data_IF_192092890889
#
_entry.id   IF_192092890889
#
_cell.length_a   1.000
_cell.length_b   1.000
_cell.length_c   1.000
_cell.angle_alpha   90.00
_cell.angle_beta   90.00
_cell.angle_gamma   90.00
#
_symmetry.space_group_name_H-M   'P 1'
#
loop_
_entity.id
_entity.type
_entity.pdbx_description
1 polymer ?
#
# COMPACT_ATOMS: atom_id res chain seq x y z
N UNK A 1 -32.78 14.54 46.55
CA UNK A 1 -33.29 14.22 45.57
C UNK A 1 -33.46 12.55 45.63
N UNK A 2 -35.17 12.17 45.66
CA UNK A 2 -35.14 10.36 45.39
C UNK A 2 -35.25 10.03 44.61
N UNK A 3 -34.62 9.67 43.82
CA UNK A 3 -34.32 8.18 42.64
C UNK A 3 -35.80 7.29 42.73
N UNK A 4 -36.76 7.81 41.38
CA UNK A 4 -37.55 6.78 41.64
C UNK A 4 -37.12 6.07 40.13
N UNK A 5 -36.56 5.20 40.74
CA UNK A 5 -37.10 3.45 39.75
C UNK A 5 -38.37 3.44 39.21
N UNK A 6 -38.30 4.11 37.78
CA UNK A 6 -39.60 3.88 36.77
C UNK A 6 -39.25 2.81 36.42
N UNK A 7 -40.24 1.86 36.92
CA UNK A 7 -40.39 0.55 35.88
C UNK A 7 -41.65 0.73 34.78
N UNK A 8 -40.45 0.90 33.52
CA UNK A 8 -41.20 0.93 32.60
C UNK A 8 -41.99 -0.16 31.85
N UNK A 9 -43.19 0.17 31.58
CA UNK A 9 -43.66 -1.35 30.93
C UNK A 9 -42.89 -1.90 30.36
N UNK A 10 -42.53 -3.45 29.86
CA UNK A 10 -41.80 -4.30 29.23
C UNK A 10 -42.70 -4.37 28.18
N UNK A 11 -42.88 -3.52 26.89
CA UNK A 11 -43.47 -3.71 25.90
C UNK A 11 -43.58 -5.51 24.90
N UNK A 12 -44.56 -6.45 24.94
CA UNK A 12 -43.96 -7.13 24.61
C UNK A 12 -43.59 -7.52 22.84
N UNK A 13 -43.41 -6.88 22.38
CA UNK A 13 -43.01 -6.79 20.60
C UNK A 13 -41.60 -7.05 21.21
N UNK A 14 -40.85 -8.19 20.20
CA UNK A 14 -39.43 -7.88 20.86
C UNK A 14 -39.20 -7.50 19.56
N UNK A 15 -38.51 -5.94 19.78
CA UNK A 15 -37.51 -4.98 19.05
C UNK A 15 -36.40 -5.05 18.79
N UNK A 16 -35.93 -6.05 17.49
CA UNK A 16 -34.95 -6.44 17.52
C UNK A 16 -34.16 -5.40 17.39
N UNK A 17 -32.94 -5.03 18.22
CA UNK A 17 -32.34 -4.05 18.06
C UNK A 17 -31.17 -3.89 16.72
N UNK A 18 -31.09 -3.33 15.74
CA UNK A 18 -30.13 -3.20 14.55
C UNK A 18 -28.72 -3.85 15.07
N UNK A 19 -28.39 -4.39 14.51
CA UNK A 19 -26.75 -5.13 14.36
C UNK A 19 -25.88 -3.60 14.77
N UNK A 20 -24.88 -4.44 16.24
CA UNK A 20 -24.05 -3.25 16.17
C UNK A 20 -23.02 -3.10 14.74
N UNK A 21 -22.80 -1.75 14.57
CA UNK A 21 -21.88 -1.38 13.26
C UNK A 21 -20.79 -1.85 13.41
N UNK A 22 -20.03 -2.56 12.59
CA UNK A 22 -18.89 -3.36 12.14
C UNK A 22 -18.01 -1.96 11.32
N UNK A 23 -16.69 -1.99 12.19
CA UNK A 23 -15.62 -1.33 11.62
C UNK A 23 -15.63 -1.67 10.26
N UNK A 24 -16.07 -0.92 9.24
CA UNK A 24 -15.67 -1.17 7.99
C UNK A 24 -14.18 -1.06 7.55
N UNK A 25 -13.12 -0.30 8.08
CA UNK A 25 -11.59 0.41 7.68
C UNK A 25 -10.93 -0.79 8.21
N UNK A 26 -10.09 -1.61 7.19
CA UNK A 26 -9.47 -2.21 7.47
C UNK A 26 -8.04 -1.92 7.17
N UNK A 27 -7.33 -1.85 7.90
CA UNK A 27 -5.94 -0.91 7.62
C UNK A 27 -4.97 -1.93 6.81
N UNK A 28 -4.68 -1.21 5.34
CA UNK A 28 -4.02 -2.41 4.08
C UNK A 28 -3.01 -2.58 4.63
N UNK A 29 -2.86 -3.77 4.27
CA UNK A 29 -1.16 -5.08 4.52
C UNK A 29 -0.15 -4.27 4.62
N UNK A 30 0.51 -4.43 5.21
CA UNK A 30 2.14 -3.45 5.11
C UNK A 30 3.34 -4.64 4.87
N UNK A 31 4.01 -3.96 3.13
CA UNK A 31 4.73 -4.89 3.13
C UNK A 31 5.77 -5.49 4.19
N UNK A 32 6.18 -6.73 4.09
CA UNK A 32 7.16 -7.58 5.01
C UNK A 32 8.36 -6.90 4.77
N UNK A 33 9.55 -7.23 6.08
CA UNK A 33 10.80 -6.58 5.99
C UNK A 33 11.52 -7.74 5.09
N UNK A 34 12.37 -7.30 3.88
CA UNK A 34 13.34 -7.93 3.42
C UNK A 34 14.39 -9.09 4.47
N UNK A 35 14.76 -10.56 4.36
CA UNK A 35 15.56 -10.71 4.95
C UNK A 35 16.69 -10.43 4.55
N UNK A 36 17.79 -10.63 5.92
CA UNK A 36 19.03 -10.24 6.02
C UNK A 36 20.16 -10.69 4.83
N UNK A 37 20.67 -10.07 3.75
CA UNK A 37 21.69 -10.55 2.46
C UNK A 37 20.43 -10.63 1.56
N UNK A 38 19.43 -10.42 1.65
CA UNK A 38 18.37 -9.58 0.66
C UNK A 38 17.71 -8.76 0.52
N UNK A 39 17.63 -7.94 -0.82
CA UNK A 39 17.20 -6.87 -1.26
C UNK A 39 17.94 -5.63 -1.09
N UNK A 40 17.22 -4.80 0.08
CA UNK A 40 17.91 -3.62 0.19
C UNK A 40 18.83 -4.18 1.66
N UNK A 41 18.73 -5.18 2.23
CA UNK A 41 19.14 -6.18 3.09
C UNK A 41 20.86 -6.70 3.02
N UNK A 42 20.88 -6.48 1.74
CA UNK A 42 22.01 -7.45 1.15
C UNK A 42 23.30 -7.40 1.47
N UNK A 43 23.64 -5.69 2.49
CA UNK A 43 24.75 -4.86 3.00
C UNK A 43 24.50 -4.43 4.22
N UNK A 44 25.76 -5.40 5.09
CA UNK A 44 25.66 -4.36 6.26
C UNK A 44 26.36 -3.05 6.52
N UNK A 45 25.95 -2.14 7.38
CA UNK A 45 26.22 -0.92 7.40
C UNK A 45 26.92 -0.75 8.97
N UNK A 46 27.93 -0.08 8.73
CA UNK A 46 28.52 0.11 10.01
C UNK A 46 28.67 1.67 10.30
N UNK A 47 28.26 2.39 11.22
CA UNK A 47 28.27 3.68 11.31
C UNK A 47 29.74 4.01 13.00
N UNK A 48 30.19 5.42 12.58
CA UNK A 48 31.35 5.89 13.53
C UNK A 48 31.28 7.30 13.79
N UNK A 49 31.40 7.90 14.96
CA UNK A 49 31.46 9.04 15.22
C UNK A 49 32.89 9.91 14.32
N UNK A 50 33.86 9.48 14.83
CA UNK A 50 35.19 9.97 14.53
C UNK A 50 36.14 8.60 14.41
N UNK A 51 36.87 8.77 12.81
CA UNK A 51 37.85 7.48 13.00
C UNK A 51 38.62 7.02 13.92
N UNK A 52 38.28 5.96 14.03
CA UNK A 52 39.16 5.43 15.09
C UNK A 52 38.49 5.07 16.03
N UNK A 53 37.09 5.23 16.46
CA UNK A 53 36.28 4.76 17.19
C UNK A 53 35.62 3.59 17.21
N UNK A 54 34.82 3.35 18.32
CA UNK A 54 33.74 1.82 18.04
C UNK A 54 33.34 1.81 16.83
N UNK A 55 33.01 1.10 15.91
CA UNK A 55 31.85 1.12 15.31
C UNK A 55 30.54 0.31 15.67
N UNK A 56 29.37 1.03 15.56
CA UNK A 56 28.08 0.64 15.64
C UNK A 56 27.67 -0.36 14.49
N UNK A 57 26.83 -0.93 14.50
CA UNK A 57 26.11 -1.91 13.83
C UNK A 57 24.99 -0.80 13.70
N UNK A 58 24.55 -0.95 12.12
CA UNK A 58 23.07 -0.02 11.74
C UNK A 58 22.05 -1.32 11.57
N UNK A 59 20.69 -1.09 12.15
CA UNK A 59 19.79 -1.72 11.96
C UNK A 59 19.37 -2.65 10.67
N UNK A 60 18.78 -3.82 10.35
CA UNK A 60 17.90 -4.06 8.74
C UNK A 60 17.10 -2.92 8.20
N UNK A 61 16.88 -2.45 7.85
CA UNK A 61 15.68 -1.59 6.63
C UNK A 61 14.49 -2.36 6.84
N UNK A 62 13.50 -1.54 7.18
CA UNK A 62 12.02 -1.93 7.04
C UNK A 62 11.21 -1.09 5.47
N UNK A 63 10.27 -1.70 5.22
CA UNK A 63 9.77 -0.83 3.75
C UNK A 63 9.20 0.41 4.03
N UNK A 64 8.61 0.25 5.48
CA UNK A 64 8.05 1.19 6.33
C UNK A 64 8.69 2.48 6.53
N UNK A 65 9.92 2.30 7.27
CA UNK A 65 10.89 3.10 7.43
C UNK A 65 11.36 4.22 5.93
N UNK A 66 11.43 2.96 4.94
CA UNK A 66 11.55 3.77 3.46
C UNK A 66 10.52 4.61 3.09
N UNK A 67 9.18 4.50 3.39
CA UNK A 67 7.57 4.91 2.92
C UNK A 67 8.04 6.45 3.78
N UNK A 68 7.92 6.47 5.10
CA UNK A 68 8.01 7.47 5.70
C UNK A 68 9.35 8.50 5.66
N UNK A 69 10.65 7.72 5.12
CA UNK A 69 11.51 8.55 5.18
C UNK A 69 11.43 9.92 3.39
N UNK A 70 10.89 9.01 2.66
CA UNK A 70 10.51 9.68 1.18
C UNK A 70 9.60 11.16 1.79
N UNK A 71 8.67 11.01 2.70
CA UNK A 71 7.67 11.67 3.52
C UNK A 71 7.98 12.95 4.00
N UNK A 72 9.33 12.35 4.96
CA UNK A 72 9.47 13.58 5.74
C UNK A 72 10.95 14.16 5.56
N UNK A 73 11.17 15.33 6.02
CA UNK A 73 12.36 16.45 6.00
C UNK A 73 12.79 16.44 6.72
N UNK A 74 13.90 15.23 7.52
CA UNK A 74 14.66 15.88 8.87
C UNK A 74 16.47 15.80 9.16
N UNK A 75 16.70 16.68 9.50
CA UNK A 75 18.33 16.31 9.75
C UNK A 75 18.99 15.87 11.13
N UNK A 76 19.72 15.05 10.51
CA UNK A 76 20.44 14.19 12.00
C UNK A 76 21.33 15.08 13.19
N UNK A 77 20.71 14.53 13.93
CA UNK A 77 21.90 14.87 15.61
C UNK A 77 22.86 14.42 15.71
N UNK A 78 23.28 13.07 15.10
CA UNK A 78 24.20 12.93 15.28
C UNK A 78 24.54 12.07 16.82
N UNK A 79 23.38 11.74 17.23
CA UNK A 79 22.74 10.32 18.11
C UNK A 79 21.81 9.70 17.41
N UNK A 80 22.11 8.16 17.63
CA UNK A 80 21.71 6.98 16.92
C UNK A 80 20.18 6.52 17.83
N UNK A 81 19.99 7.15 19.25
CA UNK A 81 18.96 6.61 19.91
C UNK A 81 18.32 7.59 20.11
N UNK A 82 18.11 8.78 19.50
CA UNK A 82 17.04 9.66 19.18
C UNK A 82 15.94 9.50 18.74
N UNK A 83 14.81 9.80 19.22
CA UNK A 83 13.62 9.81 18.99
C UNK A 83 13.65 10.67 17.42
N UNK A 84 12.73 10.16 16.50
CA UNK A 84 12.06 11.11 15.13
C UNK A 84 10.82 11.72 15.33
N UNK A 85 10.31 12.53 15.86
CA UNK A 85 9.17 13.48 16.26
C UNK A 85 8.63 14.19 14.76
N UNK A 86 7.78 13.32 14.27
CA UNK A 86 7.76 13.75 12.80
C UNK A 86 5.62 13.17 12.35
N UNK A 87 5.69 13.98 11.37
CA UNK A 87 4.05 13.36 10.68
C UNK A 87 4.32 13.35 9.57
N UNK A 88 4.19 12.29 8.31
CA UNK A 88 4.09 10.46 9.15
C UNK A 88 4.80 10.88 10.24
N UNK A 89 4.66 9.76 11.10
CA UNK A 89 5.48 8.87 12.43
C UNK A 89 6.51 8.14 11.80
N UNK A 90 8.04 8.15 11.98
CA UNK A 90 8.90 7.82 11.79
C UNK A 90 8.77 6.13 12.33
N UNK A 91 8.98 5.21 11.95
CA UNK A 91 8.86 3.77 13.05
C UNK A 91 10.45 3.93 13.40
N UNK A 92 10.80 4.13 14.21
CA UNK A 92 12.20 4.00 15.06
C UNK A 92 12.93 4.96 14.88
N UNK A 93 13.84 4.79 15.40
CA UNK A 93 15.32 5.80 15.94
C UNK A 93 15.87 6.60 14.97
N UNK A 94 16.78 8.06 15.22
CA UNK A 94 17.88 7.95 14.47
C UNK A 94 18.55 7.14 13.82
N UNK A 95 18.87 6.29 14.23
CA UNK A 95 20.09 5.07 13.66
C UNK A 95 18.74 4.25 12.83
N UNK A 96 17.57 3.74 12.61
CA UNK A 96 16.66 3.46 11.69
C UNK A 96 16.82 4.45 10.35
N UNK A 97 16.62 5.61 10.28
CA UNK A 97 16.20 6.65 9.57
C UNK A 97 17.64 6.89 9.27
N UNK A 98 18.43 6.81 9.59
CA UNK A 98 19.93 6.85 8.75
C UNK A 98 20.26 5.66 7.50
N UNK A 99 20.13 4.30 8.52
CA UNK A 99 19.58 2.79 7.74
C UNK A 99 19.06 3.27 6.25
N UNK A 100 17.73 3.89 6.43
CA UNK A 100 16.67 4.16 5.65
C UNK A 100 17.30 5.63 4.41
N UNK A 101 17.83 6.46 5.27
CA UNK A 101 18.83 7.15 3.90
C UNK A 101 19.54 6.75 3.73
N UNK A 102 20.83 6.15 3.48
CA UNK A 102 21.65 5.20 3.35
C UNK A 102 21.34 4.40 2.16
N UNK A 103 20.14 3.44 2.49
CA UNK A 103 19.79 3.11 1.11
C UNK A 103 18.62 3.82 -0.11
N UNK A 104 18.21 4.77 -0.11
CA UNK A 104 17.89 5.81 -0.76
C UNK A 104 18.70 6.26 -0.98
N UNK A 105 20.10 6.80 -0.79
CA UNK A 105 21.40 7.56 -1.33
C UNK A 105 21.99 6.57 -2.14
N UNK A 106 21.92 5.12 -1.87
CA UNK A 106 22.82 4.01 -2.41
C UNK A 106 22.20 3.91 -3.54
N UNK A 107 20.90 3.69 -3.91
CA UNK A 107 20.19 3.15 -5.09
C UNK A 107 20.12 4.56 -6.13
N UNK A 108 19.78 5.61 -5.63
CA UNK A 108 19.72 6.55 -6.36
C UNK A 108 21.55 7.54 -7.03
N UNK A 109 22.05 6.61 -6.17
CA UNK A 109 23.09 7.79 -6.16
C UNK A 109 24.68 6.54 -6.91
N UNK A 110 24.51 5.19 -6.50
CA UNK A 110 25.67 4.60 -7.25
C UNK A 110 25.72 4.29 -8.49
N UNK A 111 26.35 4.72 -9.37
CA UNK A 111 26.63 4.54 -10.59
C UNK A 111 28.17 3.90 -10.81
N UNK A 112 28.31 3.16 -12.30
CA UNK A 112 29.19 2.97 -12.76
C UNK A 112 29.53 3.08 -14.31
N UNK A 113 30.66 3.37 -14.68
CA UNK A 113 30.88 3.43 -16.07
C UNK A 113 30.08 2.65 -16.89
N UNK A 114 29.81 2.94 -18.40
CA UNK A 114 28.89 1.75 -19.32
C UNK A 114 29.87 1.22 -18.93
N UNK A 115 29.42 -0.68 -19.45
CA UNK A 115 30.56 -1.52 -19.94
C UNK A 115 30.97 -1.99 -18.97
N UNK A 116 31.45 -1.53 -17.46
CA UNK A 116 32.25 -1.81 -16.33
C UNK A 116 31.12 -3.31 -15.86
N UNK A 117 30.46 -3.36 -15.52
CA UNK A 117 29.96 -4.44 -14.73
C UNK A 117 29.17 -5.23 -16.47
N UNK A 118 28.73 -6.73 -16.45
CA UNK A 118 28.39 -7.35 -17.06
C UNK A 118 27.07 -8.40 -16.36
N UNK A 119 26.03 -8.23 -17.01
CA UNK A 119 24.97 -10.05 -16.45
C UNK A 119 25.60 -11.04 -16.93
N UNK A 120 25.89 -12.06 -15.80
CA UNK A 120 26.03 -13.29 -16.44
C UNK A 120 25.15 -14.09 -17.37
N UNK A 121 25.58 -14.50 -18.37
CA UNK A 121 24.97 -15.04 -18.83
C UNK A 121 24.52 -14.20 -20.67
N UNK A 122 25.08 -15.05 -21.38
CA UNK A 122 25.10 -14.48 -23.10
C UNK A 122 26.43 -13.54 -23.64
N UNK A 123 26.83 -14.17 -24.33
CA UNK A 123 27.74 -13.84 -25.01
C UNK A 123 28.60 -12.27 -25.58
N UNK A 124 30.09 -12.90 -25.46
CA UNK A 124 30.85 -12.49 -25.90
C UNK A 124 32.34 -13.38 -26.24
N UNK A 125 32.01 -14.42 -26.84
CA UNK A 125 33.44 -15.07 -27.62
C UNK A 125 33.17 -16.60 -26.65
N UNK A 126 33.75 -17.38 -27.91
CA UNK A 126 33.40 -18.75 -27.96
C UNK A 126 34.11 -19.12 -27.07
N UNK A 127 33.53 -20.36 -26.02
CA UNK A 127 34.28 -21.09 -25.42
C UNK A 127 34.73 -21.33 -23.78
N UNK A 128 33.65 -21.62 -23.18
CA UNK A 128 33.74 -22.66 -21.77
C UNK A 128 32.57 -22.81 -21.57
N UNK A 129 32.18 -24.26 -21.40
CA UNK A 129 31.03 -24.77 -20.70
C UNK A 129 31.04 -25.09 -19.29
N UNK A 130 29.61 -24.86 -19.45
CA UNK A 130 29.29 -25.36 -17.48
C UNK A 130 29.29 -24.11 -16.34
N UNK A 131 27.78 -23.87 -16.10
CA UNK A 131 26.87 -23.94 -14.95
C UNK A 131 25.33 -23.55 -15.33
N UNK A 132 24.87 -25.17 -15.01
CA UNK A 132 23.51 -25.11 -15.36
C UNK A 132 22.79 -25.40 -13.93
N UNK A 133 22.51 -23.91 -13.16
CA UNK A 133 21.62 -24.53 -12.23
C UNK A 133 21.00 -22.67 -11.77
N UNK A 134 19.25 -22.83 -12.51
CA UNK A 134 18.75 -22.11 -11.79
C UNK A 134 17.47 -21.17 -12.62
N UNK A 135 17.17 -22.27 -13.50
CA UNK A 135 16.16 -21.32 -14.71
C UNK A 135 14.81 -21.83 -13.86
N UNK A 136 14.63 -21.10 -12.68
CA UNK A 136 13.07 -20.70 -11.84
C UNK A 136 12.87 -19.44 -11.40
N UNK A 137 13.63 -18.86 -11.35
CA UNK A 137 13.55 -17.06 -11.46
C UNK A 137 13.24 -16.21 -13.02
N UNK A 138 12.82 -16.74 -13.78
CA UNK A 138 12.72 -15.80 -15.14
C UNK A 138 11.76 -15.40 -15.66
N UNK A 139 10.39 -15.06 -14.70
CA UNK A 139 9.13 -14.63 -14.98
C UNK A 139 9.00 -13.22 -14.37
N UNK A 140 9.26 -12.40 -13.68
CA UNK A 140 9.11 -11.54 -13.00
C UNK A 140 10.74 -10.48 -12.35
N UNK A 141 11.62 -11.05 -12.23
CA UNK A 141 12.82 -10.62 -11.63
C UNK A 141 13.90 -10.17 -12.63
N UNK A 142 14.38 -9.16 -13.04
CA UNK A 142 15.42 -8.26 -13.23
C UNK A 142 16.68 -9.10 -12.58
N UNK A 143 17.71 -9.91 -13.66
CA UNK A 143 18.83 -10.34 -13.35
C UNK A 143 19.52 -9.41 -12.37
N UNK A 144 19.54 -10.32 -10.77
CA UNK A 144 20.09 -9.23 -9.72
C UNK A 144 21.35 -9.21 -9.25
N UNK A 145 22.45 -10.00 -10.42
CA UNK A 145 23.35 -9.64 -10.14
C UNK A 145 24.34 -9.85 -11.13
N UNK A 146 25.15 -9.35 -11.26
CA UNK A 146 26.53 -8.76 -11.59
C UNK A 146 27.95 -9.25 -11.74
N UNK A 147 28.38 -9.18 -13.04
CA UNK A 147 30.10 -9.13 -12.46
C UNK A 147 30.39 -7.85 -13.02
N UNK A 148 31.84 -7.90 -12.58
CA UNK A 148 32.84 -6.98 -13.42
C UNK A 148 33.41 -7.51 -14.52
N UNK A 149 33.13 -6.87 -15.55
CA UNK A 149 33.96 -6.76 -17.18
C UNK A 149 35.35 -7.02 -17.47
N UNK A 150 35.96 -8.74 -17.39
CA UNK A 150 37.30 -9.05 -18.10
C UNK A 150 37.74 -7.74 -19.17
N UNK A 151 36.94 -8.00 -19.70
CA UNK A 151 37.07 -7.26 -21.11
C UNK A 151 36.60 -5.86 -21.03
N UNK A 152 36.74 -5.53 -20.16
CA UNK A 152 36.42 -3.46 -20.17
C UNK A 152 37.05 -2.85 -21.01
N UNK A 153 36.98 -2.42 -21.80
CA UNK A 153 37.32 -1.26 -22.29
C UNK A 153 36.77 0.33 -22.09
N UNK A 154 37.81 1.05 -20.90
CA UNK A 154 37.25 2.16 -20.60
C UNK A 154 36.65 3.45 -21.89
N UNK A 155 35.33 4.33 -21.27
CA UNK A 155 34.85 5.09 -22.62
C UNK A 155 35.86 6.26 -22.33
N UNK A 156 36.06 7.37 -22.84
CA UNK A 156 37.32 8.26 -23.75
C UNK A 156 37.00 9.34 -22.36
N UNK A 157 37.67 10.94 -21.94
CA UNK A 157 37.13 11.28 -20.85
C UNK A 157 36.04 11.63 -21.42
N UNK A 158 36.35 12.37 -22.88
CA UNK A 158 34.92 12.81 -24.10
C UNK A 158 33.98 12.28 -23.38
N UNK A 159 33.78 10.72 -24.16
CA UNK A 159 32.83 10.35 -23.26
C UNK A 159 32.11 10.59 -22.24
N UNK A 160 33.03 10.08 -21.08
CA UNK A 160 32.77 10.39 -19.64
C UNK A 160 32.34 11.67 -19.41
N UNK A 161 32.53 12.72 -19.98
CA UNK A 161 32.23 14.00 -19.42
C UNK A 161 30.99 14.81 -20.22
N UNK A 162 29.99 13.87 -21.53
CA UNK A 162 29.36 14.16 -22.16
C UNK A 162 27.79 14.59 -21.29
N UNK A 163 27.60 15.51 -21.85
CA UNK A 163 26.28 15.47 -20.97
C UNK A 163 25.02 14.65 -21.37
N UNK A 164 24.84 14.16 -22.40
CA UNK A 164 24.09 13.19 -22.20
C UNK A 164 23.59 12.49 -21.59
N UNK A 165 24.95 12.17 -20.24
CA UNK A 165 24.76 10.84 -19.41
C UNK A 165 24.89 9.64 -20.02
N UNK A 166 25.08 9.21 -20.89
CA UNK A 166 24.86 8.02 -22.00
C UNK A 166 25.83 7.01 -21.59
N UNK A 167 27.32 7.47 -20.59
CA UNK A 167 27.96 6.38 -20.42
C UNK A 167 28.27 6.56 -18.83
N UNK A 168 27.20 6.32 -18.16
CA UNK A 168 26.80 5.82 -16.63
C UNK A 168 25.51 5.44 -16.58
N UNK A 169 25.87 4.53 -15.93
CA UNK A 169 24.72 3.47 -15.34
C UNK A 169 24.57 3.16 -14.31
N UNK A 170 23.63 2.95 -14.02
CA UNK A 170 23.19 2.71 -12.69
C UNK A 170 23.77 1.35 -11.60
N UNK A 171 24.41 1.32 -10.85
CA UNK A 171 24.81 0.09 -10.45
C UNK A 171 24.43 -0.54 -8.93
N UNK A 172 23.53 0.21 -8.57
CA UNK A 172 22.54 0.01 -7.52
C UNK A 172 21.32 -0.15 -7.58
N UNK A 173 19.95 -1.52 -7.43
CA UNK A 173 18.71 -1.60 -7.81
C UNK A 173 18.05 -0.39 -7.38
N UNK A 174 16.88 -0.06 -8.18
CA UNK A 174 15.61 0.95 -7.60
C UNK A 174 15.30 0.60 -6.80
N UNK A 175 14.43 1.13 -5.59
CA UNK A 175 13.76 1.28 -4.62
C UNK A 175 12.26 1.78 -5.31
N UNK A 176 11.52 0.49 -5.33
CA UNK A 176 10.03 0.61 -5.28
C UNK A 176 9.24 1.50 -4.61
N UNK A 177 8.54 1.99 -4.85
CA UNK A 177 7.42 3.19 -4.04
C UNK A 177 6.93 2.58 -3.22
N UNK A 178 6.81 1.18 -2.88
CA UNK A 178 6.69 0.30 -1.54
C UNK A 178 7.62 -0.09 -0.57
N UNK A 179 9.09 0.34 -1.16
CA UNK A 179 10.03 0.52 -0.14
C UNK A 179 10.70 -0.75 -0.10
N UNK A 180 10.74 -1.81 -1.36
CA UNK A 180 11.69 -2.98 -1.53
C UNK A 180 11.80 -3.09 -2.72
N UNK A 181 13.22 -3.88 -3.17
CA UNK A 181 13.30 -3.87 -4.51
C UNK A 181 12.36 -5.01 -5.47
N UNK A 182 12.16 -6.07 -4.61
CA UNK A 182 11.25 -7.10 -5.14
C UNK A 182 9.29 -6.19 -5.17
N UNK A 183 8.60 -6.37 -5.79
CA UNK A 183 7.47 -6.00 -5.70
C UNK A 183 7.25 -7.39 -4.97
N UNK A 184 6.02 -6.92 -4.17
CA UNK A 184 5.20 -8.07 -3.08
C UNK A 184 3.41 -7.40 -3.00
N UNK A 185 2.88 -8.51 -3.64
CA UNK A 185 1.55 -7.95 -3.87
C UNK A 185 1.03 -8.33 -2.53
N UNK A 186 0.25 -7.11 -2.41
CA UNK A 186 -0.97 -7.04 -0.89
C UNK A 186 -2.01 -7.84 -0.74
N UNK A 187 -2.66 -7.83 -2.00
CA UNK A 187 -3.76 -9.03 -1.84
C UNK A 187 -3.30 -10.39 -3.02
N UNK A 188 -2.62 -11.22 -2.83
CA UNK A 188 -2.40 -12.82 -2.63
C UNK A 188 -4.14 -12.95 -2.87
N UNK A 189 -5.02 -12.25 -3.33
CA UNK A 189 -6.21 -12.93 -3.40
C UNK A 189 -6.27 -14.23 -4.06
N UNK A 190 -6.62 -15.30 -3.43
CA UNK A 190 -7.68 -16.65 -4.05
C UNK A 190 -7.69 -17.60 -4.85
N UNK A 191 -6.54 -17.02 -5.89
CA UNK A 191 -6.02 -17.27 -7.27
C UNK A 191 -5.44 -18.57 -7.01
N UNK A 192 -5.68 -19.08 -6.34
CA UNK A 192 -4.70 -20.98 -6.52
C UNK A 192 -5.93 -22.14 -6.03
N UNK A 193 -6.52 -21.45 -5.19
CA UNK A 193 -7.78 -22.31 -5.19
C UNK A 193 -8.96 -22.71 -5.96
N UNK A 194 -9.39 -20.83 -5.95
CA UNK A 194 -10.67 -21.31 -6.90
C UNK A 194 -10.27 -21.69 -8.65
N UNK A 195 -9.42 -20.91 -8.89
CA UNK A 195 -9.36 -21.62 -10.56
C UNK A 195 -9.17 -22.80 -11.07
N UNK A 196 -8.45 -23.56 -9.68
CA UNK A 196 -8.65 -25.45 -9.88
C UNK A 196 -10.01 -25.87 -9.35
N UNK A 197 -11.05 -25.48 -8.85
CA UNK A 197 -11.95 -26.04 -8.18
C UNK A 197 -13.11 -24.94 -8.93
N UNK A 198 -13.20 -24.40 -10.25
CA UNK A 198 -14.11 -23.58 -11.17
C UNK A 198 -14.52 -24.28 -11.94
N UNK A 199 -13.46 -25.03 -12.57
CA UNK A 199 -13.99 -25.61 -14.09
C UNK A 199 -14.92 -26.94 -13.77
N UNK A 200 -15.54 -27.49 -12.58
CA UNK A 200 -15.99 -28.62 -12.44
C UNK A 200 -17.50 -28.80 -11.80
N UNK A 201 -18.04 -27.40 -11.53
CA UNK A 201 -19.37 -26.94 -11.04
C UNK A 201 -20.00 -26.13 -11.24
N UNK A 202 -20.75 -26.36 -12.80
CA UNK A 202 -21.97 -25.26 -13.28
C UNK A 202 -22.93 -25.31 -12.49
N UNK A 203 -22.83 -24.34 -11.72
CA UNK A 203 -23.90 -23.74 -10.34
C UNK A 203 -24.22 -22.30 -10.19
N UNK A 204 -25.27 -21.93 -10.73
CA UNK A 204 -25.37 -20.85 -10.73
C UNK A 204 -25.51 -19.97 -9.30
N UNK A 205 -24.58 -19.11 -8.89
CA UNK A 205 -24.27 -18.33 -7.61
C UNK A 205 -24.53 -16.80 -7.69
N UNK A 206 -25.67 -16.13 -7.24
CA UNK A 206 -26.03 -14.91 -6.85
C UNK A 206 -24.31 -13.80 -6.95
N UNK A 207 -25.13 -12.94 -8.13
CA UNK A 207 -24.17 -11.51 -7.98
C UNK A 207 -24.41 -11.08 -6.84
N UNK A 208 -23.37 -11.35 -5.74
CA UNK A 208 -23.01 -11.01 -4.71
C UNK A 208 -21.72 -9.90 -4.95
N UNK A 209 -22.06 -8.78 -4.75
CA UNK A 209 -21.32 -7.45 -4.87
C UNK A 209 -20.17 -7.32 -4.66
N UNK A 210 -19.35 -8.26 -3.97
CA UNK A 210 -18.00 -8.26 -3.31
C UNK A 210 -16.90 -7.50 -4.37
N UNK A 211 -16.64 -6.15 -3.74
CA UNK A 211 -15.81 -5.07 -4.14
C UNK A 211 -14.66 -5.79 -4.67
N UNK A 212 -14.69 -5.93 -5.98
CA UNK A 212 -13.40 -6.78 -6.41
C UNK A 212 -12.32 -5.68 -5.96
N UNK A 213 -11.66 -6.16 -5.05
CA UNK A 213 -10.33 -5.53 -4.52
C UNK A 213 -9.34 -5.59 -5.14
N UNK A 214 -9.30 -3.87 -5.83
CA UNK A 214 -8.73 -3.29 -7.13
C UNK A 214 -7.19 -4.37 -6.90
N UNK A 215 -6.71 -5.03 -8.20
CA UNK A 215 -5.54 -5.56 -7.96
C UNK A 215 -4.57 -5.02 -8.37
N UNK A 216 -3.70 -4.69 -7.40
CA UNK A 216 -2.66 -4.39 -7.03
C UNK A 216 -1.10 -3.96 -8.69
N UNK A 217 -1.81 -3.07 -8.91
CA UNK A 217 -0.81 -3.36 -10.38
C UNK A 217 0.84 -3.60 -10.24
N UNK A 218 1.30 -4.11 -10.56
CA UNK A 218 2.83 -4.63 -10.26
C UNK A 218 3.89 -3.52 -10.29
N UNK A 219 4.52 -3.18 -9.10
CA UNK A 219 5.38 -1.62 -9.51
C UNK A 219 6.59 -1.81 -9.96
N UNK A 220 6.83 -1.91 -11.40
CA UNK A 220 8.22 -2.52 -11.69
C UNK A 220 8.99 -0.67 -11.89
N UNK A 221 9.98 -1.12 -11.82
CA UNK A 221 11.29 -0.46 -11.79
C UNK A 221 12.37 -0.23 -12.57
N UNK A 222 13.10 0.43 -13.39
CA UNK A 222 14.10 0.19 -14.44
C UNK A 222 14.70 -0.81 -13.88
N UNK A 223 15.43 -1.64 -14.95
CA UNK A 223 16.01 -2.69 -14.83
C UNK A 223 17.78 -1.90 -14.18
N UNK A 224 18.67 -2.92 -13.65
CA UNK A 224 20.08 -2.35 -13.28
C UNK A 224 20.55 -2.15 -14.88
N UNK A 225 21.77 -1.25 -14.56
CA UNK A 225 22.69 -1.16 -15.15
C UNK A 225 21.74 0.10 -16.96
N UNK A 226 20.72 0.48 -16.42
CA UNK A 226 20.22 1.56 -17.01
C UNK A 226 21.10 2.76 -17.23
N UNK A 227 21.11 3.22 -18.01
CA UNK A 227 21.67 4.65 -18.30
C UNK A 227 21.45 5.45 -17.74
N UNK A 228 21.96 6.89 -17.11
CA UNK A 228 21.63 8.20 -16.66
C UNK A 228 20.81 9.02 -17.31
N UNK A 229 20.84 9.06 -18.73
CA UNK A 229 20.05 9.81 -19.61
C UNK A 229 18.42 9.56 -19.51
N UNK A 230 18.04 8.54 -19.12
CA UNK A 230 16.95 7.91 -18.71
C UNK A 230 16.01 8.04 -17.13
N UNK A 231 17.48 8.96 -16.80
CA UNK A 231 16.35 9.46 -15.52
C UNK A 231 15.70 10.89 -15.14
N UNK A 232 14.61 10.61 -14.58
CA UNK A 232 13.62 11.54 -14.19
C UNK A 232 14.45 12.69 -14.20
N UNK A 233 14.31 13.40 -15.07
CA UNK A 233 14.43 15.32 -14.71
C UNK A 233 13.34 16.10 -13.79
N UNK A 234 14.18 17.03 -13.05
CA UNK A 234 13.05 17.68 -12.35
C UNK A 234 13.03 18.93 -13.89
N UNK A 235 12.01 19.62 -14.09
CA UNK A 235 11.45 20.58 -15.01
C UNK A 235 12.44 21.46 -14.80
N UNK A 236 13.00 22.19 -14.18
CA UNK A 236 14.17 23.20 -14.39
C UNK A 236 16.00 22.64 -13.62
N UNK A 237 15.76 21.06 -13.26
CA UNK A 237 17.48 20.82 -12.90
C UNK A 237 17.37 19.51 -13.28
N UNK A 238 18.22 19.22 -14.21
CA UNK A 238 19.01 17.63 -14.61
C UNK A 238 19.61 17.01 -13.13
N UNK A 239 19.18 15.85 -13.66
CA UNK A 239 19.61 15.18 -11.78
C UNK A 239 20.74 14.91 -11.66
N UNK A 240 21.80 14.98 -12.82
CA UNK A 240 23.75 14.80 -13.03
C UNK A 240 24.16 16.08 -13.19
N UNK A 241 25.49 16.34 -13.40
CA UNK A 241 26.16 17.67 -13.68
C UNK A 241 27.53 16.55 -13.71
N UNK A 242 28.28 16.93 -14.86
CA UNK A 242 29.28 15.67 -14.81
C UNK A 242 30.80 17.46 -15.19
N UNK A 243 31.84 17.31 -14.80
CA UNK A 243 32.78 17.77 -14.72
C UNK A 243 34.02 17.10 -15.06
N UNK A 244 35.11 17.98 -16.08
CA UNK A 244 36.61 17.59 -15.73
C UNK A 244 37.11 18.08 -14.68
N UNK A 245 37.82 17.38 -14.35
CA UNK A 245 39.13 17.70 -12.51
C UNK A 245 40.37 18.53 -14.08
N UNK A 246 40.64 18.68 -14.87
CA UNK A 246 41.55 19.41 -15.56
C UNK A 246 41.14 19.83 -16.95
N UNK A 247 41.44 21.07 -17.36
CA UNK A 247 41.16 20.99 -18.41
C UNK A 247 42.65 21.51 -19.99
N UNK A 248 43.02 21.32 -18.74
CA UNK A 248 45.11 21.38 -19.87
C UNK A 248 45.29 19.95 -19.89
N UNK A 249 45.41 18.62 -19.54
CA UNK A 249 46.27 17.66 -19.57
C UNK A 249 45.25 16.46 -19.53
N UNK A 250 44.51 16.15 -20.32
CA UNK A 250 43.17 15.28 -20.67
C UNK A 250 43.94 14.07 -19.89
N UNK A 251 45.28 14.21 -20.20
CA UNK A 251 45.51 12.34 -20.50
C UNK A 251 45.44 11.62 -18.47
N UNK A 252 45.44 12.68 -17.75
CA UNK A 252 45.42 12.54 -16.22
C UNK A 252 44.14 13.04 -15.59
N UNK A 253 42.98 14.18 -16.96
CA UNK A 253 42.43 14.61 -16.12
C UNK A 253 41.13 13.08 -15.41
N UNK A 254 40.37 13.81 -15.08
CA UNK A 254 39.04 12.64 -14.01
C UNK A 254 37.90 13.30 -14.42
N UNK A 255 37.13 12.32 -14.58
CA UNK A 255 35.63 13.02 -14.96
C UNK A 255 34.81 12.60 -13.78
N UNK A 256 34.20 13.87 -13.02
CA UNK A 256 33.75 13.47 -12.06
C UNK A 256 32.35 14.01 -12.19
N UNK A 257 31.39 13.02 -11.46
CA UNK A 257 29.81 13.51 -11.91
C UNK A 257 29.23 13.93 -10.41
N UNK A 258 28.55 14.39 -10.75
CA UNK A 258 27.72 14.73 -9.21
C UNK A 258 25.96 14.85 -9.40
N UNK A 259 25.62 14.32 -7.92
CA UNK A 259 23.82 14.22 -8.06
C UNK A 259 23.20 15.46 -7.99
N UNK A 260 22.74 15.97 -8.60
CA UNK A 260 21.64 17.33 -8.14
C UNK A 260 20.59 16.65 -7.22
N UNK A 261 20.36 15.79 -7.03
CA UNK A 261 19.14 15.06 -6.34
C UNK A 261 19.19 14.55 -5.34
N UNK A 262 20.29 14.40 -4.97
CA UNK A 262 21.09 14.11 -3.69
C UNK A 262 22.65 15.05 -3.57
N UNK A 263 22.60 16.53 -3.25
CA UNK A 263 23.72 16.88 -2.84
C UNK A 263 24.36 16.35 -2.40
N UNK A 264 26.11 16.17 -2.45
CA UNK A 264 27.03 15.30 -1.92
C UNK A 264 26.83 13.92 -2.58
N UNK A 265 26.72 13.84 -3.41
CA UNK A 265 27.11 12.21 -3.91
C UNK A 265 27.89 12.71 -5.33
N UNK A 266 28.86 12.33 -5.54
CA UNK A 266 30.07 12.57 -6.16
C UNK A 266 30.39 11.14 -6.56
N UNK A 267 30.73 10.69 -7.89
CA UNK A 267 31.42 9.38 -8.39
C UNK A 267 32.46 10.07 -9.60
N UNK A 268 33.58 9.66 -9.36
CA UNK A 268 34.93 10.17 -10.63
C UNK A 268 35.38 8.84 -10.61
N UNK A 269 35.63 8.96 -12.21
CA UNK A 269 36.22 7.92 -13.01
C UNK A 269 37.68 8.18 -13.27
N UNK A 270 38.90 7.64 -13.47
CA UNK A 270 39.96 7.66 -13.70
C UNK A 270 40.18 7.48 -15.52
N UNK A 271 40.92 7.53 -16.16
CA UNK A 271 41.25 7.01 -17.48
C UNK A 271 41.23 5.32 -17.38
N UNK A 272 41.85 5.40 -15.96
CA UNK A 272 42.28 3.92 -15.82
C UNK A 272 41.31 3.12 -15.22
N UNK A 273 40.87 1.68 -15.21
CA UNK A 273 40.09 0.98 -14.99
C UNK A 273 39.47 1.17 -13.34
N UNK A 274 39.51 1.93 -12.67
CA UNK A 274 39.20 2.39 -11.44
C UNK A 274 38.28 3.80 -11.79
N UNK A 275 36.97 3.14 -10.84
CA UNK A 275 35.74 4.57 -10.59
C UNK A 275 35.44 4.25 -9.06
N UNK A 276 34.99 5.49 -8.57
CA UNK A 276 34.42 5.03 -6.95
C UNK A 276 33.78 6.33 -6.68
N UNK A 277 32.35 5.81 -6.11
CA UNK A 277 31.42 6.39 -5.42
C UNK A 277 30.77 7.42 -3.95
N UNK A 278 31.63 8.42 -3.69
CA UNK A 278 31.49 8.34 -2.42
C UNK A 278 30.16 9.85 -2.13
N UNK A 279 29.77 9.38 -1.19
CA UNK A 279 28.89 10.45 -0.36
C UNK A 279 29.24 11.62 0.29
N UNK A 280 29.11 13.08 0.42
CA UNK A 280 29.01 13.96 1.80
C UNK A 280 27.78 14.74 1.87
N UNK A 281 27.29 14.69 2.62
CA UNK A 281 26.27 15.56 2.92
C UNK A 281 25.51 15.44 3.90
N UNK A 282 24.51 15.66 4.16
CA UNK A 282 22.90 16.21 5.63
C UNK A 282 22.85 15.05 5.32
N UNK A 283 22.56 14.33 4.09
CA UNK A 283 21.61 13.39 3.63
C UNK A 283 20.21 13.41 3.21
N UNK A 284 19.98 14.36 2.93
CA UNK A 284 18.62 15.52 1.86
C UNK A 284 18.81 15.23 0.75
N UNK A 285 17.35 15.08 0.13
CA UNK A 285 16.99 14.88 -1.38
C UNK A 285 17.21 16.47 -1.29
N UNK A 286 17.35 16.75 -2.84
CA UNK A 286 16.93 18.51 -3.40
C UNK A 286 15.82 18.59 -3.25
N UNK A 287 14.90 19.36 -2.83
CA UNK A 287 14.03 19.82 -3.18
C UNK A 287 13.44 21.25 -3.86
N UNK A 288 13.00 20.85 -4.89
CA UNK A 288 12.68 22.32 -6.06
C UNK A 288 11.91 23.15 -5.34
N UNK A 289 10.64 22.63 -5.15
CA UNK A 289 9.97 23.29 -4.14
C UNK A 289 10.11 23.46 -2.90
N UNK A 290 10.08 24.22 -1.49
CA UNK A 290 10.01 23.77 -0.13
C UNK A 290 8.99 23.03 0.17
N UNK A 291 9.99 22.09 1.30
CA UNK A 291 8.97 20.70 1.98
C UNK A 291 7.71 21.58 2.38
N UNK A 292 6.63 20.57 1.93
CA UNK A 292 5.33 20.56 2.37
C UNK A 292 4.72 19.51 3.54
N UNK A 293 4.89 19.71 4.63
CA UNK A 293 3.91 18.42 5.53
C UNK A 293 2.95 18.00 4.94
N UNK A 294 2.67 16.52 5.29
CA UNK A 294 1.30 15.83 4.43
C UNK A 294 0.27 16.51 5.05
N UNK A 295 -0.59 16.68 4.64
CA UNK A 295 -2.20 17.07 5.44
C UNK A 295 -2.73 15.84 6.51
N UNK A 296 -3.11 16.28 7.45
CA UNK A 296 -4.02 15.00 8.09
C UNK A 296 -5.02 14.58 7.20
N UNK A 297 -5.30 12.90 7.94
CA UNK A 297 -5.79 12.58 6.81
C UNK A 297 -7.33 12.89 7.13
N UNK A 298 -8.23 12.95 6.30
CA UNK A 298 -9.74 13.08 6.14
C UNK A 298 -10.17 12.47 7.31
N UNK A 299 -10.99 13.10 7.75
CA UNK A 299 -12.01 12.77 8.98
C UNK A 299 -12.98 11.78 8.75
N UNK A 300 -13.05 10.77 9.53
CA UNK A 300 -14.01 9.61 9.60
C UNK A 300 -15.31 10.16 9.25
N UNK A 301 -16.05 9.27 8.54
CA UNK A 301 -17.49 9.59 8.42
C UNK A 301 -18.08 9.26 9.29
N UNK A 302 -19.64 9.36 10.02
CA UNK A 302 -20.64 8.76 10.50
C UNK A 302 -21.22 7.84 9.94
N UNK A 303 -21.99 6.67 10.80
CA UNK A 303 -22.08 5.68 10.34
C UNK A 303 -23.28 5.63 9.39
N UNK A 304 -23.34 5.56 8.24
CA UNK A 304 -24.89 5.62 7.23
C UNK A 304 -26.30 5.80 7.25
N UNK A 305 -26.32 7.07 7.85
CA UNK A 305 -28.62 6.95 8.45
C UNK A 305 -28.92 5.79 7.12
N UNK A 306 -29.05 4.60 7.66
CA UNK A 306 -29.82 3.66 7.22
C UNK A 306 -31.45 3.42 7.49
N UNK A 307 -32.17 3.05 7.08
CA UNK A 307 -34.16 2.70 7.90
C UNK A 307 -33.81 1.69 9.20
N UNK A 308 -32.72 1.18 9.50
CA UNK A 308 -32.38 0.93 10.72
C UNK A 308 -32.14 1.70 11.91
N UNK A 309 -31.80 3.23 11.63
CA UNK A 309 -31.49 4.02 13.00
C UNK A 309 -32.53 5.09 12.32
N UNK A 310 -33.47 5.29 11.01
CA UNK A 310 -34.24 6.26 11.04
C UNK A 310 -35.64 5.56 12.08
N UNK A 311 -36.24 7.15 12.62
CA UNK A 311 -36.91 6.65 13.55
C UNK A 311 -38.26 6.49 12.66
N UNK A 312 -38.70 5.26 13.10
CA UNK A 312 -40.02 4.86 12.20
C UNK A 312 -41.14 5.74 12.34
N UNK A 313 -42.10 5.89 11.45
CA UNK A 313 -43.22 7.17 12.02
C UNK A 313 -44.23 6.52 12.20
N UNK A 314 -45.07 7.53 13.50
CA UNK A 314 -45.96 6.22 14.55
C UNK A 314 -47.06 6.11 13.05
N UNK A 315 -47.68 5.12 13.35
CA UNK A 315 -48.93 4.65 12.41
C UNK A 315 -49.93 5.78 12.51
N UNK A 316 -51.00 5.75 11.27
CA UNK A 316 -51.58 6.69 11.66
C UNK A 316 -53.00 6.11 11.71
N UNK A 317 -53.78 6.97 12.29
CA UNK A 317 -54.93 6.36 13.06
C UNK A 317 -55.90 5.28 12.03
N UNK A 318 -55.79 5.71 11.23
CA UNK A 318 -56.38 5.02 10.05
C UNK A 318 -56.12 3.40 9.87
N UNK A 319 -54.98 2.99 10.04
CA UNK A 319 -53.58 2.27 9.57
C UNK A 319 -53.82 1.04 11.17
N UNK A 320 -53.61 1.79 12.54
CA UNK A 320 -54.41 1.30 13.32
C UNK A 320 -55.65 0.83 13.78
N UNK A 321 -56.71 1.57 13.25
CA UNK A 321 -58.16 0.79 12.91
C UNK A 321 -58.18 -0.81 12.03
N UNK A 322 -57.01 -0.33 10.74
CA UNK A 322 -57.27 -1.53 10.10
C UNK A 322 -56.45 -2.67 10.66
N UNK A 323 -55.44 -2.63 11.32
CA UNK A 323 -55.34 -4.01 11.95
C UNK A 323 -56.07 -4.41 13.27
N UNK A 324 -56.59 -3.28 14.13
CA UNK A 324 -58.19 -3.77 14.85
C UNK A 324 -59.19 -4.69 14.22
N UNK A 325 -59.62 -4.47 12.82
CA UNK A 325 -60.43 -4.76 11.90
C UNK A 325 -59.72 -6.40 11.96
N UNK A 326 -58.79 -6.31 11.05
CA UNK A 326 -57.89 -7.40 10.75
C UNK A 326 -57.66 -8.78 12.03
N UNK A 327 -57.61 -8.41 12.57
CA UNK A 327 -57.09 -8.99 14.00
C UNK A 327 -58.14 -9.13 14.85
N UNK A 328 -59.52 -8.83 14.54
CA UNK A 328 -60.76 -9.54 15.51
C UNK A 328 -61.05 -11.01 14.98
N UNK A 329 -60.99 -11.63 16.28
CA UNK A 329 -61.54 -12.78 16.48
C UNK A 329 -62.50 -13.27 15.26
N UNK A 330 -62.29 -14.30 14.34
CA UNK A 330 -63.19 -14.87 13.54
C UNK A 330 -64.22 -15.64 14.46
N UNK A 331 -66.11 -14.85 14.07
CA UNK A 331 -66.86 -15.13 14.69
C UNK A 331 -66.98 -16.83 14.77
N UNK A 332 -67.22 -17.41 16.07
CA UNK A 332 -67.49 -19.03 15.79
C UNK A 332 -68.76 -19.37 15.55
N UNK A 333 -69.04 -20.44 14.60
CA UNK A 333 -69.97 -20.70 14.07
C UNK A 333 -71.37 -21.11 15.63
N UNK A 334 -72.43 -20.04 15.74
CA UNK A 334 -73.53 -20.69 16.51
C UNK A 334 -73.70 -22.04 15.83
N UNK A 335 -73.56 -23.03 16.93
CA UNK A 335 -74.38 -24.25 17.09
C UNK A 335 -75.82 -24.19 17.47
N UNK A 336 -77.27 -24.50 17.04
CA UNK A 336 -78.02 -24.42 17.39
C UNK A 336 -79.06 -25.41 18.79
N UNK A 337 -79.21 -25.11 19.61
CA UNK A 337 -79.67 -25.59 20.86
C UNK A 337 -81.31 -25.56 20.89
N UNK A 338 -81.99 -26.40 20.60
CA UNK A 338 -82.99 -27.04 20.81
C UNK A 338 -83.76 -26.94 22.25
N UNK A 339 -84.44 -26.70 23.23
CA UNK A 339 -85.16 -27.10 24.55
C UNK A 339 -86.79 -26.49 24.44
N UNK A 340 -87.95 -27.45 24.10
CA UNK A 340 -88.89 -27.75 24.32
C UNK A 340 -89.40 -27.84 25.98
N UNK A 341 -90.45 -28.06 26.87
CA UNK A 341 -91.75 -27.80 26.09
C UNK A 341 -92.89 -27.56 27.31
N UNK A 342 -93.83 -27.85 26.94
CA UNK A 342 -95.40 -27.44 28.44
C UNK A 342 -95.86 -25.82 28.42
N UNK A 343 -97.20 -25.83 28.45
CA UNK A 343 -98.66 -25.91 27.36
C UNK A 343 -99.39 -25.16 28.06
N UNK A 344 -100.89 -24.40 27.29
CA UNK A 344 -101.66 -23.94 28.08
C UNK A 344 -101.72 -22.90 28.66
N UNK A 345 -102.75 -21.88 27.99
CA UNK A 345 -103.62 -21.27 26.78
C UNK A 345 -104.44 -20.20 26.61
N UNK A 346 -104.87 -19.62 25.34
CA UNK A 346 -105.47 -19.00 24.93
C UNK A 346 -105.31 -17.52 24.71
N UNK A 347 -105.62 -16.89 23.81
CA UNK A 347 -106.19 -15.63 23.07
C UNK A 347 -105.99 -15.10 22.14
N UNK A 348 -106.06 -15.27 21.01
CA UNK A 348 -106.44 -14.00 19.90
C UNK A 348 -105.86 -13.14 19.22
N UNK A 349 -104.76 -12.70 18.36
CA UNK A 349 -105.49 -12.60 16.54
C UNK A 349 -105.24 -11.27 16.31
N UNK A 350 -104.88 -10.99 14.93
CA UNK A 350 -104.99 -9.76 14.38
C UNK A 350 -103.52 -9.71 14.36
N UNK A 351 -102.63 -9.20 13.00
CA UNK A 351 -103.00 -9.06 11.43
C UNK A 351 -101.19 -8.47 10.70
N UNK A 352 -100.86 -9.45 9.82
CA UNK A 352 -100.58 -8.51 8.74
C UNK A 352 -100.24 -7.53 8.94
N UNK A 353 -99.24 -6.75 7.58
CA UNK A 353 -98.80 -7.19 6.31
C UNK A 353 -97.40 -7.25 5.76
N UNK A 354 -97.14 -8.04 4.97
CA UNK A 354 -95.69 -7.70 3.81
C UNK A 354 -96.19 -6.42 3.25
N UNK A 355 -94.78 -5.35 3.14
CA UNK A 355 -94.71 -5.69 1.98
C UNK A 355 -92.72 -5.06 1.40
N UNK A 356 -92.78 -6.26 0.84
CA UNK A 356 -91.45 -5.96 -0.47
C UNK A 356 -92.32 -4.71 -1.10
N UNK A 357 -90.75 -4.00 -2.06
CA UNK A 357 -90.49 -3.92 -3.21
C UNK A 357 -89.33 -3.29 -3.71
N UNK A 358 -88.99 -3.56 -4.91
CA UNK A 358 -87.62 -3.13 -5.28
C UNK A 358 -86.65 -2.27 -5.16
#
# INVERSE_FOLDING_TARGET
>A
QVETEGDAPKSKIPRALPPEPKIQYEEPPEPPKEPSGVGLNKKVYYVCTKIGEPWIQLPDVTPKEIQVARKIYKSFTGNLETDILTYPEFPGKEKNYLRAQISRISAGTQIAPLGYYTFGGEEAGEGDEEDEVGEEEAETGGKTEYKTNPKYDPPSLKDLTDRSMTFWVHSAPYILPQGRLTWWNPTPAADVEDEELGEELGEEEEEDDKEKGSKAEPETGPPLLTPLSEDASLETVSPWSVRSSSNVLDTYALAVVRSNLWPGAYTFSTQGKIFHNIYFGFGLKYMQYNFSPMPLPPVQQEYAVGPEIMEVLDPTGAEEEKWRIDHLPKPKPKEDEEKGETDEGEGEEEEEEEEEDD
#
